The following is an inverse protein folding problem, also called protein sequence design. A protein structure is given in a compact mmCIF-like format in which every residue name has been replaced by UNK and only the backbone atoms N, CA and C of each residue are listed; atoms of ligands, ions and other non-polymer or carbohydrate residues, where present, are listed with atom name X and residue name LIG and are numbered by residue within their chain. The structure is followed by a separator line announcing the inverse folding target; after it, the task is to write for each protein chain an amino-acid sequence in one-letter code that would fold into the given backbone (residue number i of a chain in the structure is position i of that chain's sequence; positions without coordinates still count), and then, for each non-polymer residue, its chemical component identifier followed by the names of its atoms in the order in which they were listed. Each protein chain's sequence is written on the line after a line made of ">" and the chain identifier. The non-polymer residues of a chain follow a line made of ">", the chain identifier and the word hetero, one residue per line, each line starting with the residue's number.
data_IF_068765017065
#
_entry.id   IF_068765017065
#
_cell.length_a   1.000
_cell.length_b   1.000
_cell.length_c   1.000
_cell.angle_alpha   90.00
_cell.angle_beta   90.00
_cell.angle_gamma   90.00
#
_symmetry.space_group_name_H-M   'P 1'
#
loop_
_entity.id
_entity.type
_entity.pdbx_description
1 polymer ?
#
# COMPACT_ATOMS: atom_id res chain seq x y z
N UNK A 1 15.86 24.42 29.12
CA UNK A 1 17.19 24.43 28.45
C UNK A 1 17.87 23.41 27.72
N UNK A 2 17.63 22.00 28.25
CA UNK A 2 18.33 21.11 27.22
C UNK A 2 17.48 20.83 25.92
N UNK A 3 16.12 20.76 26.37
CA UNK A 3 14.85 20.37 25.01
C UNK A 3 14.83 21.33 24.24
N UNK A 4 15.52 22.63 24.06
CA UNK A 4 15.68 23.07 23.08
C UNK A 4 16.56 23.03 21.51
N UNK A 5 17.91 22.34 22.40
CA UNK A 5 18.99 22.19 21.72
C UNK A 5 18.53 20.63 20.88
N UNK A 6 17.55 19.95 21.08
CA UNK A 6 17.35 18.56 20.35
C UNK A 6 17.00 18.69 19.24
N UNK A 7 15.35 19.73 19.39
CA UNK A 7 14.90 19.79 17.82
C UNK A 7 16.01 20.14 17.16
N UNK A 8 16.43 21.16 16.09
CA UNK A 8 17.27 21.13 15.44
C UNK A 8 18.16 19.98 14.98
N UNK A 9 18.32 19.13 16.00
CA UNK A 9 19.56 17.84 15.69
C UNK A 9 18.68 16.65 15.31
N UNK A 10 17.67 16.88 15.57
CA UNK A 10 16.12 15.61 15.27
C UNK A 10 16.45 15.88 14.08
N UNK A 11 15.64 17.90 13.72
CA UNK A 11 15.30 17.75 11.96
C UNK A 11 16.61 17.59 10.89
N UNK A 12 17.97 17.68 11.42
CA UNK A 12 18.78 17.57 10.33
C UNK A 12 18.86 15.69 10.62
N UNK A 13 18.69 15.29 11.44
CA UNK A 13 18.94 13.90 11.31
C UNK A 13 18.00 13.73 10.43
N UNK A 14 16.72 13.96 10.80
CA UNK A 14 15.04 13.21 9.89
C UNK A 14 15.80 13.66 8.41
N UNK A 15 16.13 15.08 7.95
CA UNK A 15 16.24 15.19 6.68
C UNK A 15 17.69 14.84 5.93
N UNK A 16 18.54 14.52 7.00
CA UNK A 16 19.47 13.67 6.51
C UNK A 16 19.24 12.53 5.89
N UNK A 17 18.33 11.36 6.74
CA UNK A 17 17.53 10.24 6.09
C UNK A 17 16.87 10.06 4.90
N UNK A 18 15.97 11.51 5.27
CA UNK A 18 14.93 11.70 3.99
C UNK A 18 15.34 11.96 2.56
N UNK A 19 16.58 12.63 2.61
CA UNK A 19 17.08 12.98 1.38
C UNK A 19 18.44 12.14 0.76
N UNK A 20 19.09 11.50 1.76
CA UNK A 20 19.93 9.86 1.59
C UNK A 20 18.69 8.99 0.84
N UNK A 21 17.57 8.60 1.57
CA UNK A 21 17.17 7.74 0.99
C UNK A 21 16.27 8.09 -0.46
N UNK A 22 15.78 9.23 -0.86
CA UNK A 22 15.27 9.76 -2.04
C UNK A 22 16.43 9.91 -2.75
N UNK A 23 17.68 10.08 -2.59
CA UNK A 23 19.12 9.69 -3.77
C UNK A 23 19.20 8.70 -4.14
N UNK A 24 19.26 7.37 -2.87
CA UNK A 24 19.53 6.39 -3.35
C UNK A 24 18.62 5.44 -4.29
N UNK A 25 17.18 5.94 -3.37
CA UNK A 25 16.37 5.35 -4.64
C UNK A 25 16.03 5.99 -5.73
N UNK A 26 16.77 7.06 -6.13
CA UNK A 26 17.04 7.97 -7.73
C UNK A 26 18.14 7.29 -8.17
N UNK A 27 19.03 7.22 -7.67
CA UNK A 27 19.89 6.57 -7.83
C UNK A 27 20.14 5.04 -8.79
N UNK A 28 18.85 3.99 -7.74
CA UNK A 28 18.69 2.65 -7.95
C UNK A 28 17.72 2.93 -9.50
N UNK A 29 16.89 4.00 -9.34
CA UNK A 29 15.91 3.89 -10.61
C UNK A 29 16.71 4.39 -11.89
N UNK A 30 17.43 5.64 -11.34
CA UNK A 30 18.40 5.64 -12.73
C UNK A 30 19.00 4.45 -13.31
N UNK A 31 19.90 3.86 -12.41
CA UNK A 31 20.47 2.02 -12.57
C UNK A 31 19.79 1.17 -13.46
N UNK A 32 18.72 1.03 -13.01
CA UNK A 32 17.74 0.01 -13.29
C UNK A 32 17.10 0.33 -14.90
N UNK A 33 17.21 1.66 -14.82
CA UNK A 33 16.37 2.35 -16.27
C UNK A 33 17.37 2.19 -17.31
N UNK A 34 18.58 2.72 -16.92
CA UNK A 34 20.11 2.56 -17.74
C UNK A 34 20.21 1.44 -18.19
N UNK A 35 20.27 -0.02 -17.50
CA UNK A 35 20.40 -1.43 -18.14
C UNK A 35 19.01 -2.01 -18.62
N UNK A 36 18.10 -1.61 -18.82
CA UNK A 36 16.66 -1.81 -19.60
C UNK A 36 16.69 -1.37 -20.70
N UNK A 37 17.21 0.06 -21.17
CA UNK A 37 17.55 0.75 -22.17
C UNK A 37 18.57 -0.12 -23.22
N UNK A 38 20.02 -0.42 -21.95
CA UNK A 38 20.67 -1.01 -23.11
C UNK A 38 20.93 -2.19 -23.54
N UNK A 39 19.75 -3.41 -23.20
CA UNK A 39 19.33 -4.51 -23.16
C UNK A 39 17.73 -4.77 -23.98
N UNK A 40 17.19 -3.73 -24.18
CA UNK A 40 16.09 -3.88 -24.68
C UNK A 40 15.79 -4.53 -26.10
N UNK A 41 16.93 -4.23 -27.12
CA UNK A 41 16.85 -4.64 -28.29
C UNK A 41 17.27 -5.93 -28.19
N UNK A 42 17.43 -6.85 -27.51
CA UNK A 42 17.64 -8.25 -27.78
C UNK A 42 17.40 -9.38 -26.35
N UNK A 43 16.03 -9.91 -26.93
CA UNK A 43 15.59 -11.04 -25.56
C UNK A 43 17.55 -11.89 -25.23
N UNK A 44 17.67 -12.15 -23.85
CA UNK A 44 18.75 -12.68 -22.95
C UNK A 44 18.40 -14.51 -23.91
N UNK A 45 19.84 -15.06 -24.09
CA UNK A 45 19.77 -16.10 -24.38
C UNK A 45 19.06 -17.20 -24.06
N UNK A 46 18.54 -17.30 -22.52
CA UNK A 46 17.52 -18.30 -22.11
C UNK A 46 16.26 -18.02 -22.00
N UNK A 47 15.80 -16.85 -22.85
CA UNK A 47 14.21 -16.97 -22.69
C UNK A 47 14.20 -16.50 -24.42
N UNK A 48 14.99 -16.46 -25.41
CA UNK A 48 15.06 -16.39 -27.46
C UNK A 48 13.72 -17.12 -27.66
N UNK A 49 13.79 -18.24 -27.14
CA UNK A 49 12.76 -19.82 -27.70
C UNK A 49 11.65 -19.31 -27.03
N UNK A 50 11.14 -18.52 -25.65
CA UNK A 50 9.96 -18.38 -25.40
C UNK A 50 9.47 -17.10 -25.20
N UNK A 51 10.29 -16.23 -25.44
CA UNK A 51 10.00 -14.23 -25.02
C UNK A 51 9.93 -14.11 -26.90
N UNK A 52 9.09 -13.18 -27.15
CA UNK A 52 9.68 -12.23 -28.65
C UNK A 52 9.95 -11.27 -28.45
N UNK A 53 10.32 -11.05 -29.44
CA UNK A 53 11.74 -9.19 -29.45
C UNK A 53 10.60 -8.38 -29.29
N UNK A 54 9.36 -8.49 -29.54
CA UNK A 54 8.34 -7.59 -29.62
C UNK A 54 7.63 -7.46 -28.32
N UNK A 55 7.52 -8.85 -27.53
CA UNK A 55 7.14 -8.88 -26.02
C UNK A 55 8.31 -8.19 -25.12
N UNK A 56 9.18 -8.56 -25.11
CA UNK A 56 10.84 -7.75 -24.55
C UNK A 56 10.78 -6.62 -24.85
N UNK A 57 10.99 -5.89 -25.99
CA UNK A 57 10.57 -4.25 -25.49
C UNK A 57 9.38 -3.55 -25.37
N UNK A 58 8.08 -4.43 -25.31
CA UNK A 58 7.09 -3.80 -25.01
C UNK A 58 6.92 -3.63 -23.05
N UNK A 59 7.55 -5.02 -22.65
CA UNK A 59 8.01 -5.16 -21.29
C UNK A 59 9.19 -4.19 -21.02
N UNK A 60 10.20 -3.57 -21.70
CA UNK A 60 11.21 -2.86 -21.31
C UNK A 60 10.32 -0.98 -21.56
N UNK A 61 9.83 -1.11 -22.12
CA UNK A 61 8.54 0.21 -21.98
C UNK A 61 7.95 0.21 -21.21
N UNK A 62 6.70 -1.10 -20.68
CA UNK A 62 6.17 -0.95 -19.82
C UNK A 62 7.11 -0.42 -17.92
N UNK A 63 8.03 -0.54 -18.11
CA UNK A 63 8.91 -0.50 -16.78
C UNK A 63 9.67 0.67 -17.11
N UNK A 64 10.17 1.30 -17.61
CA UNK A 64 10.25 2.53 -17.76
C UNK A 64 8.86 3.79 -18.27
N UNK A 65 7.82 3.37 -17.96
CA UNK A 65 6.88 3.72 -17.67
C UNK A 65 6.50 4.41 -16.17
N UNK A 66 6.83 3.12 -15.85
CA UNK A 66 6.39 2.64 -14.33
C UNK A 66 7.73 3.66 -13.80
N UNK A 67 8.59 3.37 -14.05
CA UNK A 67 9.57 4.56 -13.28
C UNK A 67 10.01 5.92 -13.65
N UNK A 68 8.94 6.07 -14.90
CA UNK A 68 9.20 7.75 -14.84
C UNK A 68 7.92 8.11 -14.47
N UNK A 69 6.61 7.55 -13.96
CA UNK A 69 5.62 7.70 -13.60
C UNK A 69 6.32 7.55 -11.72
N UNK A 70 6.66 6.85 -11.25
CA UNK A 70 7.21 7.08 -9.62
C UNK A 70 8.03 7.86 -9.45
N UNK A 71 8.87 8.42 -10.32
CA UNK A 71 9.99 9.11 -9.84
C UNK A 71 9.11 10.31 -9.75
N UNK A 72 8.66 10.65 -10.49
CA UNK A 72 7.26 11.88 -10.36
C UNK A 72 6.45 12.26 -9.31
N UNK A 73 5.49 11.26 -9.31
CA UNK A 73 5.02 11.59 -8.02
C UNK A 73 5.76 10.91 -6.40
N UNK A 74 7.15 10.56 -6.73
CA UNK A 74 7.88 10.64 -5.10
C UNK A 74 8.74 11.83 -5.26
N UNK A 75 8.81 12.43 -6.31
CA UNK A 75 9.27 14.04 -5.39
C UNK A 75 7.96 14.80 -5.28
N UNK A 76 6.75 14.98 -5.87
CA UNK A 76 5.56 15.30 -4.66
C UNK A 76 5.49 14.83 -3.64
N UNK A 77 5.60 13.64 -3.18
CA UNK A 77 5.31 12.87 -2.02
C UNK A 77 6.78 13.66 -0.94
N UNK A 78 7.92 13.69 -1.40
CA UNK A 78 8.75 14.45 -0.64
C UNK A 78 8.46 15.86 -0.18
N UNK A 79 7.99 16.52 -1.48
CA UNK A 79 7.24 17.96 -1.47
C UNK A 79 6.20 18.21 0.00
N UNK A 80 5.04 17.11 -0.45
CA UNK A 80 4.15 16.90 0.66
C UNK A 80 4.85 16.41 2.14
N UNK A 81 5.72 15.65 2.29
CA UNK A 81 5.89 15.12 3.14
C UNK A 81 6.82 16.33 4.01
N UNK A 82 7.54 17.33 3.36
CA UNK A 82 8.48 18.29 4.01
C UNK A 82 7.29 19.45 4.11
N UNK A 83 6.09 19.75 3.39
CA UNK A 83 4.70 20.74 3.56
C UNK A 83 4.35 19.83 5.22
N UNK A 84 3.91 18.89 5.37
CA UNK A 84 3.28 18.73 6.96
C UNK A 84 3.94 18.90 7.84
N UNK A 85 5.68 17.84 7.59
CA UNK A 85 6.78 17.79 8.82
C UNK A 85 7.36 19.36 9.11
N UNK A 86 7.63 20.49 7.96
CA UNK A 86 8.33 21.42 8.31
C UNK A 86 7.67 22.85 7.65
N UNK A 87 6.89 22.71 6.61
CA UNK A 87 6.45 23.45 6.65
C UNK A 87 4.52 23.95 7.26
N UNK A 88 4.58 23.30 8.81
CA UNK A 88 3.57 23.59 9.51
C UNK A 88 2.50 23.13 8.82
N UNK A 89 2.45 22.19 8.55
CA UNK A 89 0.97 21.41 7.51
C UNK A 89 0.22 20.60 8.77
N UNK A 90 0.78 20.04 9.87
CA UNK A 90 0.33 19.43 10.75
C UNK A 90 -0.06 20.45 12.06
N UNK A 91 0.47 21.85 12.06
CA UNK A 91 -0.02 22.49 13.02
C UNK A 91 -1.14 23.13 12.42
N UNK A 92 -0.94 23.55 10.86
CA UNK A 92 -2.26 24.09 10.75
C UNK A 92 -3.35 23.05 10.93
N UNK A 93 -3.45 21.65 10.35
CA UNK A 93 -4.51 21.14 10.88
C UNK A 93 -5.02 21.17 11.78
N UNK A 94 -4.25 20.73 12.96
CA UNK A 94 -4.23 20.68 14.62
C UNK A 94 -5.18 22.27 15.11
N UNK A 95 -4.76 23.42 14.29
CA UNK A 95 -5.49 24.49 14.25
C UNK A 95 -6.75 24.78 13.91
N UNK A 96 -7.48 24.39 13.15
CA UNK A 96 -8.54 23.73 12.44
C UNK A 96 -9.30 22.76 13.10
N UNK A 97 -8.92 21.63 13.52
CA UNK A 97 -9.24 21.00 14.83
C UNK A 97 -9.38 21.30 16.17
N UNK A 98 -8.61 22.07 16.63
CA UNK A 98 -9.28 23.21 18.16
C UNK A 98 -10.31 23.98 17.88
N UNK A 99 -10.48 24.28 16.81
CA UNK A 99 -11.66 25.33 16.90
C UNK A 99 -13.35 24.20 17.44
N UNK A 100 -13.32 22.83 17.12
CA UNK A 100 -14.52 22.57 17.42
C UNK A 100 -14.50 21.91 18.75
N UNK A 101 -13.64 22.23 19.96
CA UNK A 101 -13.52 22.41 21.51
C UNK A 101 -14.44 20.63 21.77
N UNK A 102 -13.24 19.76 21.28
CA UNK A 102 -13.50 18.23 21.30
C UNK A 102 -12.69 17.81 22.66
N UNK A 103 -13.20 16.54 23.13
CA UNK A 103 -12.68 15.89 24.04
C UNK A 103 -11.11 15.43 23.40
N UNK A 104 -9.93 15.17 24.47
CA UNK A 104 -8.48 15.16 23.93
C UNK A 104 -8.64 13.63 23.38
N UNK A 105 -9.48 12.52 23.07
CA UNK A 105 -9.40 11.64 22.40
C UNK A 105 -10.17 11.74 21.08
N UNK A 106 -11.35 12.28 21.31
CA UNK A 106 -12.14 12.91 20.19
C UNK A 106 -11.24 13.52 19.06
N UNK A 107 -10.20 14.41 19.15
CA UNK A 107 -9.43 15.65 19.06
C UNK A 107 -8.96 14.76 18.10
N UNK A 108 -8.13 14.10 18.63
CA UNK A 108 -6.86 13.63 17.80
C UNK A 108 -7.75 12.24 16.53
N UNK A 109 -8.62 11.22 16.89
CA UNK A 109 -9.38 11.08 16.07
C UNK A 109 -9.92 11.46 15.05
N UNK A 110 -10.39 12.87 15.15
CA UNK A 110 -10.74 13.83 13.73
C UNK A 110 -9.65 14.39 13.61
N UNK A 111 -8.46 14.83 14.01
CA UNK A 111 -7.31 14.90 13.10
C UNK A 111 -6.63 13.70 12.79
N UNK A 112 -6.57 12.68 12.92
CA UNK A 112 -5.94 11.33 12.31
C UNK A 112 -6.99 11.22 10.73
N UNK A 113 -8.28 11.31 11.31
CA UNK A 113 -9.46 10.76 9.98
C UNK A 113 -9.28 12.37 9.30
N UNK A 114 -8.68 13.09 9.52
CA UNK A 114 -9.00 14.70 8.07
C UNK A 114 -7.53 14.44 7.76
N UNK A 115 -6.50 13.77 8.36
CA UNK A 115 -4.85 13.94 7.61
C UNK A 115 -5.12 12.73 7.08
N UNK A 116 -5.64 11.76 7.50
CA UNK A 116 -5.90 10.33 6.24
C UNK A 116 -6.87 10.78 5.20
N UNK A 117 -7.79 11.47 5.15
CA UNK A 117 -8.96 11.93 4.39
C UNK A 117 -8.05 12.78 3.20
N UNK A 118 -7.09 13.77 3.72
CA UNK A 118 -6.07 14.88 2.96
C UNK A 118 -5.26 14.26 2.01
N UNK A 119 -4.56 13.35 2.97
CA UNK A 119 -3.55 12.38 1.99
C UNK A 119 -3.85 11.16 1.22
N UNK A 120 -5.27 11.24 1.39
CA UNK A 120 -5.87 9.98 -0.04
C UNK A 120 -6.31 11.05 -0.85
N UNK A 121 -6.99 12.30 -0.81
CA UNK A 121 -7.05 13.03 -1.83
C UNK A 121 -5.79 13.62 -2.84
N UNK A 122 -4.47 13.71 -1.87
CA UNK A 122 -3.08 14.21 -2.56
C UNK A 122 -2.77 13.13 -3.35
N UNK A 123 -3.08 11.41 -3.14
CA UNK A 123 -2.58 10.66 -3.53
C UNK A 123 -3.06 9.99 -4.77
N UNK A 124 -4.83 10.66 -4.69
CA UNK A 124 -5.30 10.31 -6.15
C UNK A 124 -5.19 10.59 -7.54
N UNK A 125 -3.97 11.39 -7.79
CA UNK A 125 -3.53 11.75 -8.96
C UNK A 125 -2.92 10.69 -9.56
N UNK A 126 -2.20 10.17 -8.62
CA UNK A 126 -1.04 9.14 -8.83
C UNK A 126 -1.80 7.62 -9.17
N UNK A 127 -3.00 7.68 -7.78
CA UNK A 127 -4.01 6.28 -8.62
C UNK A 127 -4.51 6.49 -10.10
N UNK A 128 -5.06 7.59 -10.46
CA UNK A 128 -5.74 7.74 -11.41
C UNK A 128 -4.99 7.79 -12.82
N UNK A 129 -3.81 8.43 -12.86
CA UNK A 129 -3.06 8.26 -13.77
C UNK A 129 -2.01 7.13 -14.00
N UNK A 130 -1.87 6.46 -12.77
CA UNK A 130 -1.27 4.83 -12.96
C UNK A 130 -2.47 4.25 -13.73
N UNK A 131 -3.46 3.99 -12.78
CA UNK A 131 -4.73 3.16 -13.84
C UNK A 131 -5.20 3.41 -14.98
N UNK A 132 -4.98 4.66 -15.25
CA UNK A 132 -6.31 4.84 -16.68
C UNK A 132 -5.30 5.50 -17.49
N UNK A 133 -3.91 5.50 -17.52
CA UNK A 133 -3.00 6.11 -18.26
C UNK A 133 -1.88 5.12 -18.81
N UNK A 134 -1.51 4.98 -17.26
CA UNK A 134 -0.14 3.69 -17.91
C UNK A 134 -0.66 2.58 -17.87
N UNK A 135 -1.01 1.60 -16.87
CA UNK A 135 -2.01 0.07 -16.93
C UNK A 135 -2.72 0.43 -18.27
N UNK A 136 -3.49 1.25 -18.22
CA UNK A 136 -4.48 1.41 -19.55
C UNK A 136 -3.60 1.43 -21.15
N UNK A 137 -2.50 1.77 -21.37
CA UNK A 137 -1.59 2.01 -22.52
C UNK A 137 -1.16 0.64 -22.72
N UNK A 138 -0.49 0.02 -21.37
CA UNK A 138 -0.49 -1.78 -21.98
C UNK A 138 -1.20 -2.81 -21.55
N UNK A 139 -2.72 -2.22 -21.63
CA UNK A 139 -3.62 -3.35 -21.72
C UNK A 139 -3.67 -3.66 -19.96
N UNK A 140 -3.24 -3.66 -19.34
CA UNK A 140 -3.03 -4.20 -17.95
C UNK A 140 -4.43 -3.41 -17.26
N UNK A 141 -5.02 -2.60 -17.73
CA UNK A 141 -6.43 -1.97 -16.57
C UNK A 141 -7.91 -2.94 -17.13
N UNK A 142 -8.58 -3.12 -16.36
CA UNK A 142 -9.45 -3.67 -16.99
C UNK A 142 -10.84 -2.81 -16.03
N UNK A 143 -10.18 -1.99 -14.95
CA UNK A 143 -11.22 -1.41 -14.11
C UNK A 143 -11.81 -0.51 -14.66
N UNK A 144 -12.79 -0.14 -14.65
CA UNK A 144 -13.92 1.01 -15.11
C UNK A 144 -14.14 2.68 -13.69
N UNK A 145 -13.95 3.59 -14.24
CA UNK A 145 -14.39 4.46 -13.29
C UNK A 145 -14.98 4.76 -12.51
N UNK A 146 -16.23 3.81 -12.60
CA UNK A 146 -17.23 3.40 -11.66
C UNK A 146 -16.67 2.35 -10.45
N UNK A 147 -15.91 1.59 -11.20
CA UNK A 147 -15.36 0.19 -10.25
C UNK A 147 -14.18 0.98 -9.32
N UNK A 148 -13.78 2.32 -9.95
CA UNK A 148 -12.20 2.58 -8.99
C UNK A 148 -12.86 3.77 -7.80
N UNK A 149 -14.13 4.49 -8.28
CA UNK A 149 -14.69 5.23 -7.13
C UNK A 149 -15.30 4.66 -6.25
N UNK A 150 -16.04 3.51 -6.80
CA UNK A 150 -16.62 2.47 -5.53
C UNK A 150 -15.82 1.66 -4.69
N UNK A 151 -14.66 1.32 -5.29
CA UNK A 151 -13.61 0.64 -4.23
C UNK A 151 -13.02 1.46 -3.17
N UNK A 152 -12.93 3.07 -3.97
CA UNK A 152 -12.40 3.96 -3.29
C UNK A 152 -12.94 4.37 -2.21
N UNK A 153 -14.18 4.42 -2.49
CA UNK A 153 -15.06 4.67 -1.26
C UNK A 153 -15.33 3.58 -0.08
N UNK A 154 -15.86 2.86 -0.92
CA UNK A 154 -15.92 1.18 -0.01
C UNK A 154 -14.45 1.34 0.99
N UNK A 155 -13.60 1.43 0.16
CA UNK A 155 -11.79 1.47 1.24
C UNK A 155 -12.06 2.12 2.13
N UNK A 156 -12.53 3.97 2.08
CA UNK A 156 -12.46 4.74 2.89
C UNK A 156 -13.68 4.53 3.93
N UNK A 157 -14.89 3.85 3.60
CA UNK A 157 -15.60 3.49 5.10
C UNK A 157 -15.12 2.72 5.48
N UNK A 158 -14.36 1.21 4.75
CA UNK A 158 -14.23 0.09 5.62
C UNK A 158 -12.78 0.96 6.26
N UNK A 159 -11.99 1.28 5.43
CA UNK A 159 -10.69 1.75 6.96
C UNK A 159 -11.06 2.98 7.87
N UNK A 160 -12.22 3.43 7.34
CA UNK A 160 -12.50 4.33 9.00
C UNK A 160 -12.95 3.47 9.83
N UNK A 161 -14.05 2.65 9.67
CA UNK A 161 -14.46 2.30 10.22
C UNK A 161 -13.72 0.92 11.32
N UNK A 162 -12.15 0.39 10.78
CA UNK A 162 -11.45 -0.29 11.57
C UNK A 162 -10.65 0.78 11.82
N UNK A 163 -9.85 1.60 11.43
CA UNK A 163 -8.91 2.89 11.56
C UNK A 163 -9.35 3.61 12.67
N UNK A 164 -10.23 4.11 12.96
CA UNK A 164 -10.69 4.94 13.68
C UNK A 164 -10.50 4.61 15.05
N UNK A 165 -11.72 3.27 15.33
CA UNK A 165 -11.36 2.84 16.80
C UNK A 165 -10.01 2.35 17.54
N UNK A 166 -8.75 1.77 16.28
CA UNK A 166 -7.94 1.40 16.36
C UNK A 166 -7.35 3.04 16.92
N UNK A 167 -7.10 3.55 16.17
CA UNK A 167 -6.64 5.23 16.72
C UNK A 167 -7.58 5.03 18.06
N UNK A 168 -8.65 5.57 18.25
CA UNK A 168 -9.47 5.58 19.84
C UNK A 168 -8.72 5.00 20.80
N UNK A 169 -8.58 4.05 20.49
CA UNK A 169 -7.77 2.96 21.34
C UNK A 169 -6.47 2.64 22.38
N UNK A 170 -5.57 3.17 21.17
CA UNK A 170 -3.99 3.46 21.34
C UNK A 170 -3.92 4.81 21.98
N UNK A 171 -5.20 6.17 21.60
CA UNK A 171 -4.88 7.15 21.83
C UNK A 171 -5.52 7.04 23.77
N UNK A 172 -6.53 6.46 23.56
CA UNK A 172 -7.24 6.28 25.08
C UNK A 172 -5.61 5.46 26.09
N UNK A 173 -5.33 4.36 25.70
CA UNK A 173 -4.31 3.48 26.30
C UNK A 173 -3.17 4.65 26.58
N UNK A 174 -2.69 5.40 25.66
CA UNK A 174 -1.83 6.76 26.14
C UNK A 174 -1.72 7.59 27.15
N UNK A 175 -3.47 8.12 27.29
CA UNK A 175 -4.02 8.49 28.25
C UNK A 175 -4.02 8.00 29.63
N UNK A 176 -4.57 6.54 29.28
CA UNK A 176 -4.75 6.10 31.00
C UNK A 176 -4.10 5.46 31.62
N UNK A 177 -2.85 4.92 30.74
CA UNK A 177 -1.52 4.05 31.42
C UNK A 177 -0.48 4.41 31.70
N UNK A 178 -0.44 5.54 31.64
CA UNK A 178 1.08 6.60 32.45
C UNK A 178 2.02 5.83 31.52
N UNK A 179 3.54 6.10 32.65
CA UNK A 179 4.43 5.56 31.73
C UNK A 179 4.70 4.08 31.05
N UNK A 180 4.40 3.67 31.56
CA UNK A 180 4.01 1.87 30.85
C UNK A 180 3.18 1.95 29.72
N UNK A 181 2.19 2.98 29.43
CA UNK A 181 1.10 3.06 28.44
C UNK A 181 1.88 2.16 26.72
N UNK A 182 3.21 2.26 26.68
CA UNK A 182 3.43 1.69 25.55
C UNK A 182 3.72 0.36 25.28
N UNK A 183 3.43 -0.33 26.52
CA UNK A 183 3.53 -1.94 26.40
C UNK A 183 2.04 -2.39 26.78
N UNK A 184 1.22 -2.04 26.60
CA UNK A 184 0.06 -2.02 26.63
C UNK A 184 -0.63 -1.45 25.05
N UNK A 185 0.07 -0.32 24.74
CA UNK A 185 -0.07 -0.03 23.38
C UNK A 185 0.14 -0.75 21.91
N UNK A 186 1.58 -1.40 22.71
CA UNK A 186 2.04 -3.20 22.28
C UNK A 186 1.45 -4.11 22.27
N UNK A 187 0.92 -4.37 22.80
CA UNK A 187 -0.11 -5.52 22.94
C UNK A 187 -1.45 -5.23 22.16
N UNK A 188 -2.38 -4.45 22.45
CA UNK A 188 -3.15 -4.09 21.49
C UNK A 188 -3.33 -4.27 20.43
N UNK A 189 -2.36 -3.17 19.85
CA UNK A 189 -1.78 -3.86 18.45
C UNK A 189 -1.65 -4.70 17.88
N UNK A 190 -0.76 -5.52 18.54
CA UNK A 190 -0.12 -7.37 18.43
C UNK A 190 -1.51 -7.82 18.61
N UNK A 191 -2.48 -7.60 19.02
CA UNK A 191 -3.77 -8.52 19.38
C UNK A 191 -4.49 -8.21 17.88
N UNK A 192 -4.48 -6.52 18.05
CA UNK A 192 -5.29 -6.09 16.44
C UNK A 192 -5.00 -6.83 15.50
N UNK A 193 -3.43 -6.95 14.96
CA UNK A 193 -2.69 -7.21 14.02
C UNK A 193 -3.01 -8.85 13.94
N UNK A 194 -3.06 -9.59 15.06
CA UNK A 194 -3.46 -11.01 14.61
C UNK A 194 -4.94 -11.40 14.32
N UNK A 195 -6.34 -10.73 14.73
CA UNK A 195 -7.37 -10.11 14.53
C UNK A 195 -7.39 -10.01 13.10
N UNK A 196 -6.51 -8.54 12.63
CA UNK A 196 -6.66 -8.68 10.92
C UNK A 196 -6.31 -9.70 10.08
N UNK A 197 -4.86 -10.24 10.49
CA UNK A 197 -4.71 -11.63 9.29
C UNK A 197 -5.59 -12.77 9.18
N UNK A 198 -6.76 -12.55 10.10
CA UNK A 198 -7.33 -13.62 9.86
C UNK A 198 -8.82 -12.56 9.28
N UNK A 199 -9.23 -11.77 9.43
CA UNK A 199 -10.11 -10.91 8.99
C UNK A 199 -10.43 -10.43 7.69
N UNK A 200 -9.31 -9.87 7.20
CA UNK A 200 -9.06 -9.32 5.60
C UNK A 200 -9.05 -10.04 4.54
N UNK A 201 -8.96 -11.85 5.03
CA UNK A 201 -9.05 -12.82 3.76
C UNK A 201 -10.33 -13.21 3.88
N UNK A 202 -11.28 -13.87 5.03
CA UNK A 202 -12.31 -13.79 5.09
C UNK A 202 -13.42 -13.01 5.36
N UNK A 203 -13.31 -11.96 5.34
CA UNK A 203 -14.65 -10.69 5.35
C UNK A 203 -14.34 -9.65 4.58
N UNK A 204 -12.86 -8.73 4.38
CA UNK A 204 -12.43 -7.84 3.90
C UNK A 204 -12.30 -7.89 2.39
N UNK A 205 -11.51 -9.39 2.12
CA UNK A 205 -11.14 -9.03 0.65
C UNK A 205 -12.41 -9.87 -0.30
N UNK A 206 -13.17 -10.74 0.54
CA UNK A 206 -14.87 -11.11 -0.40
C UNK A 206 -15.91 -9.58 -1.02
N UNK A 207 -15.58 -8.72 0.11
CA UNK A 207 -16.14 -7.42 -0.13
C UNK A 207 -15.75 -6.49 -1.40
N UNK A 208 -14.59 -6.96 -2.09
CA UNK A 208 -13.90 -6.36 -3.22
C UNK A 208 -14.07 -7.39 -4.32
N UNK A 209 -13.72 -8.65 -4.18
CA UNK A 209 -13.85 -9.42 -4.83
C UNK A 209 -14.39 -10.93 -4.94
N UNK A 210 -14.78 -11.51 -6.00
CA UNK A 210 -15.81 -12.75 -5.70
C UNK A 210 -14.59 -13.99 -5.64
N UNK A 211 -14.92 -14.60 -5.09
CA UNK A 211 -13.70 -15.59 -4.69
C UNK A 211 -15.20 -17.50 -4.92
N UNK A 212 -14.78 -17.99 -6.16
CA UNK A 212 -15.11 -19.36 -6.25
C UNK A 212 -14.68 -20.21 -6.26
N UNK A 213 -14.59 -21.82 -5.78
CA UNK A 213 -13.92 -22.70 -6.25
C UNK A 213 -13.50 -22.62 -7.44
N UNK A 214 -12.23 -23.52 -7.34
CA UNK A 214 -11.36 -23.75 -8.36
C UNK A 214 -12.60 -24.80 -9.12
N UNK A 215 -12.51 -25.01 -10.72
CA UNK A 215 -13.56 -25.92 -11.31
C UNK A 215 -12.53 -27.33 -10.88
N UNK A 216 -13.35 -28.78 -11.25
CA UNK A 216 -12.87 -29.89 -11.02
C UNK A 216 -12.05 -29.85 -12.42
N UNK A 217 -11.14 -30.76 -12.28
CA UNK A 217 -10.18 -30.59 -13.36
C UNK A 217 -8.63 -31.27 -13.33
N UNK A 218 -7.80 -31.10 -14.35
CA UNK A 218 -6.02 -31.67 -14.07
C UNK A 218 -5.67 -30.40 -13.19
N UNK A 219 -5.94 -29.15 -13.41
CA UNK A 219 -4.91 -28.30 -12.24
C UNK A 219 -5.47 -28.31 -11.10
N UNK A 220 -6.70 -28.44 -10.75
CA UNK A 220 -7.10 -28.98 -9.41
C UNK A 220 -6.26 -30.01 -8.69
N UNK A 221 -6.32 -31.54 -9.62
CA UNK A 221 -5.94 -32.42 -8.85
C UNK A 221 -4.33 -32.46 -8.97
N UNK A 222 -4.19 -31.62 -9.52
CA UNK A 222 -2.17 -31.77 -9.42
C UNK A 222 -2.08 -30.46 -8.50
N UNK A 223 -2.41 -29.59 -8.51
CA UNK A 223 -2.31 -28.61 -6.71
C UNK A 223 -2.65 -29.85 -5.80
N UNK A 224 -3.85 -30.41 -5.79
CA UNK A 224 -4.03 -31.35 -4.33
C UNK A 224 -3.18 -32.17 -4.24
N UNK A 225 -2.44 -33.07 -5.32
CA UNK A 225 -1.53 -33.65 -4.66
C UNK A 225 -0.43 -33.37 -4.60
N UNK A 226 0.10 -31.96 -5.12
CA UNK A 226 1.14 -31.32 -4.42
C UNK A 226 1.23 -30.93 -3.34
N UNK A 227 0.17 -30.51 -2.65
CA UNK A 227 -0.19 -30.14 -0.97
C UNK A 227 0.39 -31.16 -0.65
N UNK A 228 -0.94 -32.09 -0.77
CA UNK A 228 -0.85 -33.90 0.04
C UNK A 228 0.72 -34.13 -0.10
N UNK A 229 1.60 -34.15 -0.92
CA UNK A 229 2.99 -34.72 -0.83
C UNK A 229 4.00 -33.41 0.17
N UNK A 230 3.35 -32.28 0.15
CA UNK A 230 4.01 -31.26 1.11
C UNK A 230 3.82 -31.79 2.49
N UNK A 231 2.55 -31.88 2.65
CA UNK A 231 1.99 -32.45 3.83
C UNK A 231 1.09 -31.33 4.01
N UNK A 232 0.75 -30.05 3.66
CA UNK A 232 -0.02 -29.14 3.99
C UNK A 232 -1.74 -29.27 3.28
N UNK A 233 -2.26 -28.96 4.80
CA UNK A 233 -3.51 -28.98 5.04
C UNK A 233 -4.22 -27.87 4.42
N UNK A 234 -4.78 -28.18 3.06
CA UNK A 234 -5.94 -26.93 2.52
C UNK A 234 -7.54 -27.04 2.78
N UNK A 235 -8.19 -25.99 3.49
CA UNK A 235 -9.55 -26.05 3.73
C UNK A 235 -10.21 -25.73 2.15
N UNK A 236 -9.74 -25.45 1.16
CA UNK A 236 -10.29 -24.95 0.06
C UNK A 236 -9.17 -24.87 -1.17
N UNK A 237 -9.63 -24.93 -2.45
CA UNK A 237 -8.69 -23.63 -2.89
C UNK A 237 -9.59 -23.04 -4.15
N UNK A 238 -9.57 -22.08 -3.91
CA UNK A 238 -10.27 -21.01 -4.66
C UNK A 238 -9.63 -19.57 -5.96
N UNK A 239 -10.54 -19.58 -6.67
CA UNK A 239 -10.32 -18.74 -8.15
C UNK A 239 -10.83 -17.47 -7.88
N UNK A 240 -9.83 -16.05 -7.72
CA UNK A 240 -10.67 -14.70 -7.58
C UNK A 240 -10.67 -14.58 -9.14
N UNK A 241 -11.72 -13.43 -8.79
CA UNK A 241 -11.81 -12.74 -10.00
C UNK A 241 -11.37 -11.98 -10.29
N UNK A 242 -10.14 -11.11 -10.02
CA UNK A 242 -9.13 -10.53 -10.53
C UNK A 242 -9.04 -10.00 -12.21
N UNK A 243 -9.90 -10.23 -12.82
CA UNK A 243 -10.21 -9.91 -14.18
C UNK A 243 -10.97 -8.86 -14.59
N UNK A 244 -12.10 -8.21 -13.44
CA UNK A 244 -12.75 -6.68 -13.47
C UNK A 244 -11.70 -5.96 -13.07
N UNK A 245 -10.45 -5.63 -12.24
CA UNK A 245 -9.54 -5.04 -12.24
C UNK A 245 -8.03 -4.72 -12.80
N UNK A 246 -7.64 -5.96 -13.41
CA UNK A 246 -6.41 -6.13 -13.98
C UNK A 246 -6.43 -7.46 -14.51
N UNK A 247 -5.57 -7.58 -15.93
CA UNK A 247 -4.94 -8.50 -16.77
C UNK A 247 -3.32 -9.47 -15.78
N UNK A 248 -3.19 -9.06 -14.71
CA UNK A 248 -2.26 -9.52 -13.97
C UNK A 248 -2.56 -10.57 -13.15
N UNK A 249 -1.54 -11.74 -13.38
CA UNK A 249 -1.98 -13.01 -13.12
C UNK A 249 -1.22 -12.68 -11.83
N UNK A 250 -1.86 -13.31 -10.45
CA UNK A 250 -0.77 -13.84 -8.58
C UNK A 250 -1.71 -14.74 -8.38
N UNK A 251 -0.85 -15.36 -7.31
CA UNK A 251 -1.64 -16.47 -6.53
C UNK A 251 -0.86 -16.41 -5.21
N UNK A 252 -1.95 -16.41 -4.14
CA UNK A 252 -1.35 -16.55 -2.79
C UNK A 252 -1.91 -17.47 -2.28
N UNK A 253 -1.78 -17.86 -1.02
CA UNK A 253 -2.15 -18.27 0.13
C UNK A 253 -2.50 -17.62 1.44
N UNK A 254 -3.97 -17.91 2.11
CA UNK A 254 -3.77 -16.94 3.39
C UNK A 254 -4.92 -17.90 4.05
N UNK A 255 -4.84 -17.64 5.47
CA UNK A 255 -5.27 -18.42 6.73
C UNK A 255 -4.09 -18.87 7.44
N UNK A 256 -4.56 -18.93 8.90
CA UNK A 256 -3.95 -19.49 10.10
C UNK A 256 -4.27 -21.21 10.35
N UNK A 257 -3.06 -21.48 10.50
CA UNK A 257 -2.92 -23.33 10.88
C UNK A 257 -3.43 -22.89 12.48
N UNK A 258 -4.82 -22.91 13.03
CA UNK A 258 -5.30 -23.58 14.32
C UNK A 258 -5.74 -24.71 14.11
#
# INVERSE_FOLDING_TARGET
>A
MAQDSLAPVVTKIFLLFLFSKALIEAWLDMKNRGHILAHSDEVPDKFKDQITLEDHQKAADYSIAKIKTSKFFKAIDLIVMLIWTLGGGLESLNMIVVKFSLSPITHGVVFFALFGLISMLLGLPQSIYTTFVVEEKYGFNKTTPKIFVTDMVKGLILGSIIGLPIVAGILWIMQALGDIWWVYGWAFLTIIQFFLIWLYPTVIAPMFNKFSPLEDGEVKDRVLSLLERTGFQSKGLFVMDASMRSAHGNAYFTGLRF
#
